data_IF_454723015147
#
_entry.id   IF_454723015147
#
_cell.length_a   1.000
_cell.length_b   1.000
_cell.length_c   1.000
_cell.angle_alpha   90.00
_cell.angle_beta   90.00
_cell.angle_gamma   90.00
#
_symmetry.space_group_name_H-M   'P 1'
#
loop_
_entity.id
_entity.type
_entity.pdbx_description
1 polymer ?
#
# COMPACT_ATOMS: atom_id res chain seq x y z
N UNK A 1 -16.03 10.21 37.46
CA UNK A 1 -15.25 10.77 36.99
C UNK A 1 -14.50 8.79 37.24
N UNK A 2 -15.18 8.37 35.88
CA UNK A 2 -14.49 7.01 35.54
C UNK A 2 -13.94 6.99 34.41
N UNK A 3 -12.50 6.73 34.58
CA UNK A 3 -11.95 5.98 33.03
C UNK A 3 -12.30 4.88 32.40
N UNK A 4 -12.80 5.32 31.13
CA UNK A 4 -13.14 4.09 30.65
C UNK A 4 -11.42 2.83 30.21
N UNK A 5 -11.64 1.69 30.11
CA UNK A 5 -10.21 1.45 30.01
C UNK A 5 -10.08 1.52 28.51
N UNK A 6 -9.54 1.85 28.22
CA UNK A 6 -8.63 1.98 27.18
C UNK A 6 -8.38 0.79 26.04
N UNK A 7 -7.98 0.05 26.60
CA UNK A 7 -7.96 -1.67 26.12
C UNK A 7 -9.17 -2.22 25.64
N UNK A 8 -10.30 -1.47 25.98
CA UNK A 8 -12.03 -2.04 25.04
C UNK A 8 -12.06 -1.48 24.09
N UNK A 9 -11.29 -0.44 24.09
CA UNK A 9 -11.66 -0.32 22.39
C UNK A 9 -10.64 -0.39 21.47
N UNK A 10 -9.57 -0.48 21.65
CA UNK A 10 -8.52 -1.54 21.17
C UNK A 10 -9.04 -3.22 20.56
N UNK A 11 -9.59 -3.73 21.74
CA UNK A 11 -10.31 -4.90 21.18
C UNK A 11 -11.39 -4.95 20.16
N UNK A 12 -12.21 -3.91 20.19
CA UNK A 12 -12.98 -3.62 19.37
C UNK A 12 -12.85 -3.16 18.16
N UNK A 13 -11.56 -2.46 17.80
CA UNK A 13 -11.10 -1.91 16.40
C UNK A 13 -10.55 -3.60 15.67
N UNK A 14 -9.87 -4.15 16.64
CA UNK A 14 -9.04 -5.17 16.45
C UNK A 14 -9.77 -6.22 15.67
N UNK A 15 -11.16 -6.39 16.12
CA UNK A 15 -12.25 -7.24 16.31
C UNK A 15 -12.92 -7.33 14.72
N UNK A 16 -13.05 -5.78 14.13
CA UNK A 16 -13.70 -5.05 13.09
C UNK A 16 -12.61 -5.24 12.02
N UNK A 17 -11.28 -4.97 12.72
CA UNK A 17 -10.41 -5.32 11.16
C UNK A 17 -10.48 -6.63 10.92
N UNK A 18 -10.44 -7.57 11.61
CA UNK A 18 -10.17 -8.41 11.69
C UNK A 18 -11.54 -9.31 10.51
N UNK A 19 -12.57 -8.70 11.24
CA UNK A 19 -14.04 -9.53 10.38
C UNK A 19 -13.90 -8.80 9.21
N UNK A 20 -13.17 -7.20 8.42
CA UNK A 20 -13.00 -6.77 7.60
C UNK A 20 -12.03 -7.94 6.53
N UNK A 21 -10.84 -8.29 7.25
CA UNK A 21 -10.11 -9.19 6.57
C UNK A 21 -10.64 -10.50 5.90
N UNK A 22 -11.25 -10.87 6.59
CA UNK A 22 -12.24 -11.82 6.66
C UNK A 22 -13.07 -12.05 5.27
N UNK A 23 -13.99 -10.86 4.73
CA UNK A 23 -14.45 -10.89 4.20
C UNK A 23 -14.23 -9.80 2.72
N UNK A 24 -12.75 -9.85 2.49
CA UNK A 24 -11.70 -9.37 1.47
C UNK A 24 -11.83 -10.51 0.78
N UNK A 25 -11.92 -10.76 -0.68
CA UNK A 25 -11.44 -11.11 -1.69
C UNK A 25 -10.50 -11.31 -1.80
N UNK A 26 -9.75 -12.83 -2.10
CA UNK A 26 -8.24 -13.28 -1.93
C UNK A 26 -7.62 -12.21 -2.65
N UNK A 27 -6.45 -11.17 -2.29
CA UNK A 27 -5.67 -10.84 -2.91
C UNK A 27 -4.97 -11.22 -4.55
N UNK A 28 -5.21 -10.43 -5.58
CA UNK A 28 -4.87 -11.27 -6.95
C UNK A 28 -3.36 -10.85 -6.95
N UNK A 29 -2.50 -11.62 -8.14
CA UNK A 29 -1.71 -11.18 -8.81
C UNK A 29 -1.01 -9.89 -9.29
N UNK A 30 -1.78 -9.16 -9.59
CA UNK A 30 -1.38 -7.75 -10.30
C UNK A 30 -1.71 -6.61 -9.11
N UNK A 31 -0.44 -5.98 -9.28
CA UNK A 31 -0.09 -5.17 -7.74
C UNK A 31 0.10 -4.06 -8.74
N UNK A 32 -0.85 -2.89 -8.76
CA UNK A 32 -0.31 -1.62 -8.46
C UNK A 32 0.38 -0.48 -7.52
N UNK A 33 0.99 -0.03 -7.69
CA UNK A 33 1.90 0.37 -6.36
C UNK A 33 2.26 2.09 -7.05
N UNK A 34 2.19 3.30 -6.26
CA UNK A 34 1.96 4.38 -5.76
C UNK A 34 2.44 5.61 -4.74
N UNK A 35 2.69 6.77 -4.93
CA UNK A 35 3.14 7.32 -3.90
C UNK A 35 2.30 8.59 -4.06
N UNK A 36 1.69 9.24 -2.73
CA UNK A 36 1.07 10.30 -3.08
C UNK A 36 1.39 11.29 -1.56
N UNK A 37 1.52 12.64 -2.35
CA UNK A 37 1.86 13.66 -1.07
C UNK A 37 0.54 13.96 0.14
N UNK A 38 1.10 14.04 1.25
CA UNK A 38 -0.06 14.03 2.24
C UNK A 38 1.19 15.09 2.90
N UNK A 39 0.04 15.62 4.25
CA UNK A 39 0.03 16.44 5.30
C UNK A 39 -0.38 16.02 6.26
N UNK A 40 0.36 15.68 7.66
CA UNK A 40 0.13 14.58 8.53
C UNK A 40 0.53 15.97 9.81
N UNK A 41 -0.13 16.22 10.45
CA UNK A 41 -0.17 17.36 11.49
C UNK A 41 0.88 19.04 10.97
N UNK A 42 0.64 19.36 9.99
CA UNK A 42 1.34 20.16 9.45
C UNK A 42 2.31 19.84 8.48
N UNK A 43 2.65 18.54 8.65
CA UNK A 43 4.34 18.18 7.94
C UNK A 43 3.72 17.34 6.81
N UNK A 44 4.51 18.09 5.42
CA UNK A 44 4.37 16.69 4.16
C UNK A 44 5.35 15.70 4.52
N UNK A 45 4.75 14.66 4.27
CA UNK A 45 4.63 13.51 3.85
C UNK A 45 4.52 12.47 2.68
N UNK A 46 5.72 11.69 2.59
CA UNK A 46 4.79 10.70 1.47
C UNK A 46 3.87 9.07 1.67
N UNK A 47 2.67 9.44 1.20
CA UNK A 47 2.83 8.06 1.34
C UNK A 47 2.45 6.97 0.14
N UNK A 48 2.79 5.88 0.66
CA UNK A 48 3.03 4.92 -0.20
C UNK A 48 2.02 3.69 -0.39
N UNK A 49 1.21 3.22 -1.35
CA UNK A 49 0.49 2.63 -1.03
C UNK A 49 0.16 1.43 -1.99
N UNK A 50 -0.12 0.37 -2.12
CA UNK A 50 -0.25 -0.96 -3.22
C UNK A 50 -1.42 -1.24 -2.80
N UNK A 51 -2.45 -1.71 -4.04
CA UNK A 51 -3.26 -2.00 -4.28
C UNK A 51 -3.22 -3.25 -5.05
N UNK A 52 -4.29 -4.39 -5.51
CA UNK A 52 -4.45 -5.13 -6.46
C UNK A 52 -5.79 -5.03 -7.51
N UNK A 53 -5.44 -5.46 -8.77
CA UNK A 53 -5.98 -4.90 -9.76
C UNK A 53 -8.03 -5.43 -9.53
N UNK A 54 -8.61 -5.66 -8.63
CA UNK A 54 -9.53 -5.47 -7.90
C UNK A 54 -10.07 -4.14 -7.39
N UNK A 55 -8.52 -3.65 -6.64
CA UNK A 55 -8.52 -2.33 -6.13
C UNK A 55 -8.77 -2.43 -4.40
N UNK A 56 -8.28 -3.78 -3.92
CA UNK A 56 -7.95 -4.32 -2.56
C UNK A 56 -6.99 -3.35 -2.10
N UNK A 57 -6.78 -2.93 -1.44
CA UNK A 57 -5.38 -2.55 -0.71
C UNK A 57 -4.75 -3.37 0.28
N UNK A 58 -3.47 -3.90 -0.03
CA UNK A 58 -2.72 -4.63 -0.19
C UNK A 58 -1.51 -4.12 0.95
N UNK A 59 -1.02 -2.94 1.36
CA UNK A 59 -0.74 -2.43 2.23
C UNK A 59 -0.18 -0.54 2.17
N UNK A 60 0.33 -0.03 3.44
CA UNK A 60 0.27 1.30 2.82
C UNK A 60 1.63 1.50 3.59
N UNK A 61 2.10 2.64 3.70
CA UNK A 61 2.86 2.90 4.22
C UNK A 61 3.40 4.82 4.43
N UNK A 62 3.74 5.39 5.40
CA UNK A 62 3.87 6.72 5.31
C UNK A 62 5.41 7.36 6.06
N UNK A 63 5.99 7.68 4.69
CA UNK A 63 7.48 8.03 5.24
C UNK A 63 7.78 9.53 4.99
N UNK A 64 8.29 10.16 5.92
CA UNK A 64 9.27 11.61 5.58
C UNK A 64 9.61 11.56 4.26
N UNK A 65 10.32 10.53 3.41
CA UNK A 65 11.40 11.04 2.09
C UNK A 65 10.71 9.87 1.25
N UNK A 66 10.63 10.93 -0.25
CA UNK A 66 10.04 9.68 -1.17
C UNK A 66 11.68 9.40 -1.83
N UNK A 67 12.29 7.72 -1.06
CA UNK A 67 13.45 7.06 -1.84
C UNK A 67 13.52 5.90 -2.00
N UNK A 68 14.01 4.78 -2.49
CA UNK A 68 14.26 3.45 -2.37
C UNK A 68 14.24 3.03 -1.27
N UNK A 69 14.69 3.60 0.07
CA UNK A 69 14.41 2.54 0.87
C UNK A 69 13.01 2.69 1.07
N UNK A 70 11.93 3.52 1.38
CA UNK A 70 10.97 3.50 0.99
C UNK A 70 10.15 2.39 0.58
N UNK A 71 10.48 2.54 -0.64
CA UNK A 71 9.93 1.32 -1.98
C UNK A 71 9.97 0.05 -1.13
N UNK A 72 11.07 -0.09 -1.16
CA UNK A 72 11.79 -1.95 -0.86
C UNK A 72 11.18 -1.69 0.80
N UNK A 73 10.83 -1.23 1.89
CA UNK A 73 9.71 -1.40 2.98
C UNK A 73 8.52 -1.72 2.53
N UNK A 74 8.19 -1.02 1.64
CA UNK A 74 6.73 -1.28 0.88
C UNK A 74 6.62 -2.94 0.51
N UNK A 75 7.72 -2.87 -0.45
CA UNK A 75 7.57 -4.12 -1.19
C UNK A 75 7.67 -5.32 -0.64
N UNK A 76 9.03 -5.31 0.59
CA UNK A 76 8.87 -6.70 1.39
C UNK A 76 8.06 -6.42 2.49
N UNK A 77 7.19 -6.02 2.65
CA UNK A 77 6.24 -5.89 3.74
C UNK A 77 4.77 -6.87 2.79
N UNK A 78 4.88 -6.20 1.35
CA UNK A 78 3.96 -7.07 0.49
C UNK A 78 4.20 -8.35 0.38
N UNK A 79 5.72 -8.58 0.00
CA UNK A 79 6.00 -9.98 -0.51
C UNK A 79 6.02 -11.02 1.10
N UNK A 80 6.24 -10.58 2.16
CA UNK A 80 5.71 -11.17 3.58
C UNK A 80 4.30 -11.59 3.86
N UNK A 81 3.74 -10.90 3.56
CA UNK A 81 2.24 -10.52 4.32
C UNK A 81 1.34 -10.79 3.15
N UNK A 82 1.37 -10.74 1.97
CA UNK A 82 -0.10 -11.10 1.35
C UNK A 82 0.05 -12.40 0.74
N UNK A 83 1.41 -13.44 1.05
CA UNK A 83 1.17 -14.78 1.05
C UNK A 83 0.75 -14.96 -0.11
N UNK A 84 1.02 -14.58 -1.85
CA UNK A 84 0.85 -14.75 -2.69
C UNK A 84 1.92 -13.83 -3.55
N UNK A 85 2.84 -14.45 -4.32
CA UNK A 85 3.90 -14.05 -5.50
C UNK A 85 3.58 -13.51 -6.96
N UNK A 86 3.80 -11.39 -6.74
CA UNK A 86 2.89 -11.37 -7.75
C UNK A 86 3.51 -11.85 -8.99
N UNK A 87 2.33 -11.77 -9.97
CA UNK A 87 2.77 -12.13 -11.54
C UNK A 87 3.00 -10.60 -11.97
N UNK A 88 2.41 -9.48 -11.33
CA UNK A 88 2.86 -8.29 -12.31
C UNK A 88 2.57 -6.95 -11.17
N UNK A 89 3.85 -6.12 -11.01
CA UNK A 89 4.21 -5.00 -10.59
C UNK A 89 4.05 -4.04 -11.31
N UNK A 90 2.32 -2.70 -10.97
CA UNK A 90 2.80 -1.75 -12.05
C UNK A 90 2.98 -0.51 -10.81
N UNK A 91 3.95 0.55 -11.27
CA UNK A 91 4.17 0.93 -10.52
C UNK A 91 4.23 2.18 -11.17
N UNK A 92 4.53 3.59 -10.95
CA UNK A 92 4.60 5.13 -11.39
C UNK A 92 6.41 4.98 -12.01
N UNK A 93 6.33 6.37 -12.40
CA UNK A 93 7.99 5.94 -13.19
C UNK A 93 8.89 6.39 -12.51
N UNK A 94 8.65 6.39 -10.88
CA UNK A 94 9.36 7.03 -9.45
C UNK A 94 10.56 6.00 -10.07
N UNK A 95 12.12 6.84 -9.74
CA UNK A 95 13.02 5.63 -10.46
C UNK A 95 13.86 4.49 -8.69
N UNK A 96 12.66 5.46 -7.75
CA UNK A 96 13.19 4.34 -6.40
C UNK A 96 12.00 3.16 -6.63
N UNK A 97 10.98 2.66 -7.48
CA UNK A 97 10.79 1.62 -7.45
C UNK A 97 11.80 0.48 -8.74
N UNK A 98 12.24 1.16 -9.63
CA UNK A 98 13.12 -0.05 -10.30
C UNK A 98 14.35 0.25 -9.71
N UNK A 99 15.11 0.91 -8.96
CA UNK A 99 15.86 0.52 -7.67
C UNK A 99 15.79 -0.57 -6.72
N UNK A 100 14.64 -0.29 -6.45
CA UNK A 100 14.17 -1.29 -4.96
C UNK A 100 13.84 -2.85 -6.17
N UNK A 101 13.19 -2.69 -7.42
CA UNK A 101 12.89 -4.31 -8.23
C UNK A 101 14.66 -4.82 -8.62
N UNK A 102 15.67 -4.02 -9.03
CA UNK A 102 16.60 -4.84 -9.05
C UNK A 102 17.46 -5.23 -7.62
N UNK A 103 16.76 -4.86 -6.73
CA UNK A 103 17.42 -4.90 -5.33
C UNK A 103 16.81 -6.48 -5.09
N UNK A 104 15.23 -6.62 -5.32
CA UNK A 104 14.36 -7.59 -4.88
C UNK A 104 14.38 -8.55 -6.34
N UNK A 105 15.08 -8.73 -7.39
CA UNK A 105 15.22 -9.63 -8.16
C UNK A 105 13.94 -9.61 -9.02
N UNK A 106 12.79 -8.29 -9.00
CA UNK A 106 11.70 -8.62 -9.54
C UNK A 106 11.40 -7.91 -11.08
N UNK A 107 12.23 -7.46 -11.53
CA UNK A 107 12.74 -6.62 -12.82
C UNK A 107 11.77 -7.42 -14.08
N UNK A 108 11.72 -8.62 -13.95
CA UNK A 108 10.75 -9.60 -15.04
C UNK A 108 9.47 -9.55 -15.00
N UNK A 109 9.22 -8.78 -13.60
CA UNK A 109 7.50 -8.48 -13.51
C UNK A 109 6.97 -7.52 -13.20
N UNK A 110 8.23 -6.19 -13.24
CA UNK A 110 7.82 -4.78 -12.96
C UNK A 110 7.48 -4.44 -14.33
N UNK A 111 6.41 -3.49 -14.30
CA UNK A 111 5.72 -2.59 -15.75
C UNK A 111 5.75 -1.66 -15.11
N UNK A 112 7.06 -0.58 -15.22
CA UNK A 112 6.73 0.90 -15.09
C UNK A 112 5.45 1.65 -15.60
N UNK A 113 4.58 2.03 -14.94
CA UNK A 113 3.48 3.01 -15.88
C UNK A 113 3.82 4.31 -16.46
N UNK A 114 2.52 4.51 -16.97
CA UNK A 114 2.68 5.83 -17.69
C UNK A 114 1.64 6.86 -16.54
N UNK A 115 1.67 8.37 -17.00
CA UNK A 115 1.40 9.07 -16.04
C UNK A 115 -0.70 8.63 -15.74
N UNK A 116 -1.26 7.86 -16.65
CA UNK A 116 -2.61 7.47 -16.93
C UNK A 116 -2.94 6.44 -16.45
N UNK A 117 -1.80 5.30 -16.08
CA UNK A 117 -2.06 4.12 -15.86
C UNK A 117 -2.55 3.83 -14.28
N UNK A 118 -2.16 4.71 -13.67
CA UNK A 118 -2.45 4.63 -12.02
C UNK A 118 -3.69 5.43 -11.56
N UNK A 119 -4.34 6.00 -12.51
CA UNK A 119 -5.88 6.41 -12.52
C UNK A 119 -6.34 5.85 -11.58
N UNK A 120 -5.98 4.54 -11.24
CA UNK A 120 -7.41 3.28 -10.56
C UNK A 120 -6.93 3.32 -9.50
N UNK A 121 -5.40 3.70 -8.98
CA UNK A 121 -5.13 4.12 -7.34
C UNK A 121 -5.38 5.31 -7.05
N UNK A 122 -5.69 6.38 -7.53
CA UNK A 122 -6.12 7.78 -7.72
C UNK A 122 -7.67 7.36 -7.43
N UNK A 123 -8.60 6.91 -8.00
CA UNK A 123 -10.17 6.36 -8.17
C UNK A 123 -10.16 6.00 -6.93
N UNK A 124 -9.57 5.03 -5.92
CA UNK A 124 -9.56 4.50 -4.93
C UNK A 124 -9.76 5.68 -3.58
N UNK A 125 -9.39 6.59 -3.98
CA UNK A 125 -9.30 8.21 -3.19
C UNK A 125 -10.85 8.68 -3.07
N UNK A 126 -12.18 8.13 -4.21
CA UNK A 126 -13.36 8.70 -3.49
C UNK A 126 -13.75 8.25 -2.17
N UNK A 127 -13.46 9.26 -1.57
CA UNK A 127 -14.47 9.38 -0.09
C UNK A 127 -16.02 8.85 -0.21
N UNK A 128 -16.30 7.73 0.07
CA UNK A 128 -17.13 7.19 0.62
C UNK A 128 -17.55 8.15 1.66
N UNK A 129 -18.66 9.06 0.84
CA UNK A 129 -19.43 10.54 1.37
C UNK A 129 -20.79 9.08 1.92
#
# INVERSE_FOLDING_TARGET
MVDEPQEASAFRSARVAANLRRRRDRPTGCWHLDEAVVKIGGRRMYLWRAVDDEGEVLDVLVQKRRNKHAALKLLRRLLRNIGIHPETIITDKLASYRAAMKVLHLQTRHIPGGMRENNRAENSHLVIR
#
